data_IF_839494906207
#
_entry.id   IF_839494906207
#
_cell.length_a   1.000
_cell.length_b   1.000
_cell.length_c   1.000
_cell.angle_alpha   90.00
_cell.angle_beta   90.00
_cell.angle_gamma   90.00
#
_symmetry.space_group_name_H-M   'P 1'
#
loop_
_entity.id
_entity.type
_entity.pdbx_description
1 polymer ?
2 non-polymer ?
3 non-polymer ?
4 non-polymer ?
5 non-polymer ?
6 water ?
#
# COMPACT_ATOMS: atom_id res chain seq x y z
N UNK A 2 -33.96 0.72 13.26
CA UNK A 2 -33.60 -0.41 12.33
C UNK A 2 -32.09 -0.56 12.09
N UNK A 3 -31.40 0.55 11.86
CA UNK A 3 -29.93 0.53 11.87
C UNK A 3 -29.42 0.97 13.23
N UNK A 4 -28.37 0.33 13.71
CA UNK A 4 -27.76 0.75 14.96
C UNK A 4 -26.72 1.84 14.69
N UNK A 5 -25.80 2.05 15.63
CA UNK A 5 -24.80 3.12 15.47
C UNK A 5 -23.72 2.77 14.45
N UNK A 6 -23.73 1.53 13.96
CA UNK A 6 -22.82 1.09 12.91
C UNK A 6 -21.46 0.65 13.39
N UNK A 7 -20.50 0.69 12.48
CA UNK A 7 -19.19 0.09 12.73
C UNK A 7 -18.08 1.13 12.94
N UNK A 8 -17.01 0.67 13.58
CA UNK A 8 -15.78 1.43 13.77
C UNK A 8 -14.72 0.79 12.89
N UNK A 9 -14.13 1.59 12.00
CA UNK A 9 -13.10 1.11 11.12
C UNK A 9 -11.77 1.74 11.50
N UNK A 10 -10.78 0.93 11.86
CA UNK A 10 -9.41 1.41 11.99
C UNK A 10 -8.87 1.47 10.57
N UNK A 11 -8.70 2.71 10.09
CA UNK A 11 -8.39 2.93 8.69
C UNK A 11 -6.99 3.46 8.46
N UNK A 12 -6.15 2.62 7.87
CA UNK A 12 -4.81 3.03 7.50
C UNK A 12 -4.64 3.28 6.00
N UNK A 13 -5.71 3.09 5.22
CA UNK A 13 -5.69 3.41 3.79
C UNK A 13 -5.89 4.94 3.63
N UNK A 14 -5.48 5.50 2.49
CA UNK A 14 -5.61 6.95 2.26
C UNK A 14 -7.06 7.38 2.47
N UNK A 15 -7.24 8.42 3.27
CA UNK A 15 -8.55 8.85 3.74
C UNK A 15 -9.54 9.12 2.60
N UNK A 16 -9.06 9.73 1.52
CA UNK A 16 -9.96 10.05 0.40
C UNK A 16 -10.45 8.84 -0.42
N UNK A 17 -9.60 7.80 -0.53
CA UNK A 17 -10.05 6.54 -1.12
C UNK A 17 -11.17 6.00 -0.24
N UNK A 18 -10.93 5.95 1.07
CA UNK A 18 -11.87 5.33 1.98
C UNK A 18 -13.17 6.15 2.07
N UNK A 19 -13.06 7.47 1.97
CA UNK A 19 -14.26 8.31 1.98
C UNK A 19 -15.18 8.01 0.79
N UNK A 20 -14.59 7.72 -0.38
CA UNK A 20 -15.41 7.37 -1.55
C UNK A 20 -16.17 6.06 -1.33
N UNK A 21 -15.52 5.11 -0.65
CA UNK A 21 -16.16 3.85 -0.27
C UNK A 21 -17.25 4.03 0.78
N UNK A 22 -16.94 4.73 1.87
CA UNK A 22 -17.92 4.93 2.94
C UNK A 22 -19.18 5.65 2.45
N UNK A 23 -19.00 6.70 1.65
CA UNK A 23 -20.15 7.43 1.10
C UNK A 23 -21.08 6.47 0.36
N UNK A 24 -20.53 5.66 -0.54
CA UNK A 24 -21.33 4.70 -1.30
C UNK A 24 -21.95 3.61 -0.43
N UNK A 25 -21.15 3.09 0.50
CA UNK A 25 -21.57 2.00 1.38
C UNK A 25 -22.73 2.39 2.29
N UNK A 26 -22.62 3.55 2.92
CA UNK A 26 -23.66 4.01 3.85
C UNK A 26 -24.94 4.34 3.07
N UNK A 27 -24.79 4.95 1.89
CA UNK A 27 -25.93 5.19 1.00
C UNK A 27 -26.65 3.88 0.66
N UNK A 28 -25.90 2.85 0.28
CA UNK A 28 -26.46 1.56 -0.14
C UNK A 28 -27.09 0.76 0.99
N UNK A 29 -26.44 0.75 2.16
CA UNK A 29 -26.79 -0.21 3.21
C UNK A 29 -27.44 0.39 4.45
N UNK A 30 -27.27 1.70 4.64
CA UNK A 30 -27.72 2.38 5.84
C UNK A 30 -26.79 2.19 7.03
N UNK A 31 -25.73 1.40 6.84
CA UNK A 31 -24.77 1.14 7.90
C UNK A 31 -23.83 2.32 8.04
N UNK A 32 -23.84 2.93 9.23
CA UNK A 32 -22.98 4.07 9.54
C UNK A 32 -21.54 3.59 9.78
N UNK A 33 -20.58 4.40 9.37
CA UNK A 33 -19.17 4.06 9.54
C UNK A 33 -18.45 5.17 10.28
N UNK A 34 -17.74 4.80 11.34
CA UNK A 34 -16.89 5.72 12.07
C UNK A 34 -15.44 5.38 11.77
N UNK A 35 -14.72 6.34 11.17
CA UNK A 35 -13.32 6.12 10.80
C UNK A 35 -12.39 6.57 11.90
N UNK A 36 -11.43 5.71 12.25
CA UNK A 36 -10.35 6.13 13.13
C UNK A 36 -9.07 5.92 12.35
N UNK A 37 -8.50 7.04 11.88
CA UNK A 37 -7.41 7.00 10.91
C UNK A 37 -6.04 6.94 11.59
N UNK A 38 -5.10 6.28 10.91
CA UNK A 38 -3.71 6.22 11.37
C UNK A 38 -2.87 5.52 10.31
N UNK A 39 -1.61 5.24 10.62
CA UNK A 39 -0.75 4.50 9.69
C UNK A 39 -0.88 3.00 9.90
N UNK A 40 -0.48 2.21 8.89
CA UNK A 40 -0.56 0.73 9.00
C UNK A 40 0.04 0.21 10.32
N UNK A 41 1.27 0.61 10.60
CA UNK A 41 2.02 0.01 11.71
C UNK A 41 1.40 0.37 13.06
N UNK A 42 1.12 1.66 13.27
CA UNK A 42 0.57 2.07 14.57
C UNK A 42 -0.82 1.50 14.84
N UNK A 43 -1.65 1.40 13.79
CA UNK A 43 -2.98 0.80 13.94
C UNK A 43 -2.91 -0.72 14.17
N UNK A 44 -2.00 -1.39 13.45
CA UNK A 44 -1.78 -2.82 13.66
C UNK A 44 -1.33 -3.10 15.11
N UNK A 45 -0.37 -2.32 15.60
CA UNK A 45 0.10 -2.49 16.97
C UNK A 45 -1.00 -2.18 17.97
N UNK A 46 -1.80 -1.14 17.67
CA UNK A 46 -2.92 -0.77 18.54
C UNK A 46 -3.89 -1.93 18.68
N UNK A 47 -4.21 -2.59 17.57
CA UNK A 47 -5.10 -3.76 17.63
C UNK A 47 -4.51 -4.88 18.47
N UNK A 48 -3.21 -5.14 18.28
CA UNK A 48 -2.55 -6.18 19.07
C UNK A 48 -2.62 -5.88 20.57
N UNK A 49 -2.39 -4.61 20.93
CA UNK A 49 -2.34 -4.19 22.33
C UNK A 49 -3.72 -4.07 22.97
N UNK A 50 -4.72 -3.72 22.16
CA UNK A 50 -6.11 -3.65 22.66
C UNK A 50 -6.69 -5.05 22.77
N UNK A 51 -6.32 -5.93 21.85
CA UNK A 51 -6.83 -7.31 21.84
C UNK A 51 -8.34 -7.36 21.90
N UNK A 52 -8.89 -8.13 22.84
CA UNK A 52 -10.34 -8.33 22.89
C UNK A 52 -11.11 -7.10 23.41
N UNK A 53 -10.37 -6.10 23.90
CA UNK A 53 -10.98 -4.87 24.40
C UNK A 53 -11.16 -3.81 23.30
N UNK A 54 -10.67 -4.11 22.10
CA UNK A 54 -10.74 -3.17 20.97
C UNK A 54 -12.19 -2.89 20.56
N UNK A 55 -12.52 -1.62 20.23
CA UNK A 55 -13.82 -1.31 19.63
C UNK A 55 -13.84 -1.49 18.12
N UNK A 56 -12.71 -1.87 17.52
CA UNK A 56 -12.60 -1.96 16.07
C UNK A 56 -13.38 -3.12 15.50
N UNK A 57 -14.12 -2.85 14.43
CA UNK A 57 -14.86 -3.87 13.72
C UNK A 57 -14.13 -4.34 12.44
N UNK A 58 -13.46 -3.39 11.78
CA UNK A 58 -12.72 -3.66 10.54
C UNK A 58 -11.38 -2.95 10.62
N UNK A 59 -10.36 -3.55 10.02
CA UNK A 59 -9.04 -2.95 9.84
C UNK A 59 -8.78 -2.85 8.34
N UNK A 60 -8.46 -1.65 7.85
CA UNK A 60 -8.01 -1.46 6.46
C UNK A 60 -6.59 -0.94 6.43
N UNK A 61 -5.77 -1.47 5.52
CA UNK A 61 -4.37 -1.04 5.44
C UNK A 61 -3.99 -0.66 4.01
N UNK A 62 -2.99 0.19 3.88
CA UNK A 62 -2.38 0.48 2.59
C UNK A 62 -1.59 -0.71 2.04
N UNK A 63 -0.96 -1.46 2.95
CA UNK A 63 -0.04 -2.55 2.56
C UNK A 63 -0.30 -3.83 3.33
N UNK A 64 0.37 -4.91 2.92
CA UNK A 64 0.18 -6.24 3.53
C UNK A 64 0.81 -6.54 4.89
N UNK A 65 2.04 -6.04 5.17
CA UNK A 65 2.70 -6.45 6.40
C UNK A 65 1.90 -6.27 7.70
N UNK A 66 1.17 -5.16 7.85
CA UNK A 66 0.36 -4.96 9.06
C UNK A 66 -0.78 -5.98 9.18
N UNK A 67 -1.32 -6.41 8.04
CA UNK A 67 -2.32 -7.49 8.05
C UNK A 67 -1.76 -8.78 8.60
N UNK A 68 -0.54 -9.11 8.15
CA UNK A 68 0.18 -10.30 8.63
C UNK A 68 0.40 -10.22 10.16
N UNK A 69 0.79 -9.05 10.65
CA UNK A 69 0.99 -8.84 12.09
C UNK A 69 -0.29 -9.12 12.90
N UNK A 70 -1.41 -8.55 12.44
CA UNK A 70 -2.67 -8.71 13.16
C UNK A 70 -3.19 -10.15 13.04
N UNK A 71 -3.02 -10.76 11.88
CA UNK A 71 -3.42 -12.15 11.70
C UNK A 71 -2.56 -13.08 12.58
N UNK A 72 -1.27 -12.78 12.70
CA UNK A 72 -0.37 -13.58 13.55
C UNK A 72 -0.82 -13.56 15.03
N UNK A 73 -1.43 -12.45 15.42
CA UNK A 73 -1.96 -12.28 16.77
C UNK A 73 -3.34 -12.94 16.95
N UNK A 74 -3.83 -13.59 15.89
CA UNK A 74 -5.11 -14.32 15.88
C UNK A 74 -6.32 -13.43 16.20
N UNK A 75 -6.30 -12.23 15.64
CA UNK A 75 -7.34 -11.24 15.93
C UNK A 75 -8.45 -11.12 14.88
N UNK A 76 -8.28 -11.75 13.71
CA UNK A 76 -9.29 -11.66 12.66
C UNK A 76 -10.31 -12.81 12.71
N UNK A 77 -11.52 -12.52 12.24
CA UNK A 77 -12.56 -13.52 11.99
C UNK A 77 -12.43 -14.01 10.54
N UNK A 78 -12.85 -15.25 10.26
CA UNK A 78 -12.82 -15.65 8.84
C UNK A 78 -13.79 -14.82 8.01
N UNK A 79 -13.39 -14.49 6.79
CA UNK A 79 -14.25 -13.72 5.91
C UNK A 79 -15.32 -14.63 5.32
N UNK A 80 -16.51 -14.06 5.15
CA UNK A 80 -17.62 -14.77 4.54
C UNK A 80 -17.27 -15.28 3.13
N UNK A 81 -17.90 -16.38 2.74
CA UNK A 81 -17.58 -17.06 1.48
C UNK A 81 -17.66 -16.16 0.24
N UNK A 82 -18.68 -15.32 0.18
CA UNK A 82 -18.85 -14.43 -0.97
C UNK A 82 -17.67 -13.48 -1.09
N UNK A 83 -17.24 -12.91 0.03
CA UNK A 83 -16.07 -12.04 0.06
C UNK A 83 -14.83 -12.73 -0.52
N UNK A 84 -14.60 -13.97 -0.09
CA UNK A 84 -13.43 -14.71 -0.57
C UNK A 84 -13.47 -15.01 -2.06
N UNK A 85 -14.67 -15.19 -2.60
CA UNK A 85 -14.85 -15.46 -4.04
C UNK A 85 -14.75 -14.20 -4.91
N UNK A 86 -14.84 -13.03 -4.27
CA UNK A 86 -14.91 -11.75 -4.99
C UNK A 86 -13.55 -11.23 -5.44
N UNK A 87 -12.48 -11.69 -4.79
CA UNK A 87 -11.15 -11.15 -5.01
C UNK A 87 -10.28 -12.13 -5.79
N UNK A 88 -9.55 -11.63 -6.79
CA UNK A 88 -8.65 -12.47 -7.59
C UNK A 88 -7.65 -13.20 -6.70
N UNK A 89 -7.38 -14.46 -7.05
CA UNK A 89 -6.50 -15.32 -6.25
C UNK A 89 -5.14 -14.71 -5.93
N UNK A 90 -4.56 -14.00 -6.89
CA UNK A 90 -3.25 -13.36 -6.67
C UNK A 90 -3.28 -12.25 -5.60
N UNK A 91 -4.47 -11.80 -5.22
CA UNK A 91 -4.61 -10.72 -4.24
C UNK A 91 -5.22 -11.19 -2.92
N UNK A 92 -5.15 -12.50 -2.67
CA UNK A 92 -5.59 -13.10 -1.43
C UNK A 92 -4.38 -13.81 -0.80
N UNK A 93 -4.21 -13.69 0.53
CA UNK A 93 -3.03 -14.30 1.12
C UNK A 93 -3.15 -15.82 1.10
N UNK A 94 -2.04 -16.52 0.93
CA UNK A 94 -2.04 -17.99 0.99
C UNK A 94 -2.42 -18.48 2.40
N UNK A 95 -2.00 -17.74 3.41
CA UNK A 95 -2.39 -18.01 4.78
C UNK A 95 -2.82 -16.71 5.45
N UNK A 96 -3.96 -16.75 6.15
CA UNK A 96 -4.43 -15.58 6.87
C UNK A 96 -5.89 -15.26 6.61
N UNK A 97 -6.52 -14.68 7.63
CA UNK A 97 -7.95 -14.36 7.63
C UNK A 97 -8.14 -12.90 7.24
N UNK A 98 -7.65 -12.56 6.07
CA UNK A 98 -7.84 -11.22 5.52
C UNK A 98 -7.85 -11.31 4.00
N UNK A 99 -8.14 -10.18 3.36
CA UNK A 99 -8.19 -10.15 1.90
C UNK A 99 -7.53 -8.90 1.35
N UNK A 100 -7.00 -9.02 0.14
CA UNK A 100 -6.65 -7.82 -0.61
C UNK A 100 -7.91 -7.00 -0.88
N UNK A 101 -7.76 -5.67 -0.91
CA UNK A 101 -8.89 -4.76 -1.22
C UNK A 101 -8.57 -3.76 -2.33
N UNK A 102 -7.27 -3.58 -2.59
CA UNK A 102 -6.78 -2.65 -3.61
C UNK A 102 -5.31 -2.96 -3.78
N UNK A 103 -4.68 -2.42 -4.82
CA UNK A 103 -3.25 -2.63 -5.02
C UNK A 103 -2.59 -1.38 -5.55
N UNK A 104 -1.26 -1.33 -5.44
CA UNK A 104 -0.50 -0.17 -5.88
C UNK A 104 0.84 -0.65 -6.43
N UNK A 105 1.36 0.04 -7.44
CA UNK A 105 2.65 -0.34 -8.01
C UNK A 105 3.79 0.52 -7.49
N UNK A 106 4.89 -0.12 -7.09
CA UNK A 106 6.13 0.62 -6.85
C UNK A 106 6.48 1.33 -8.16
N UNK A 107 7.02 2.54 -8.05
CA UNK A 107 7.56 3.29 -9.20
C UNK A 107 8.81 4.06 -8.79
N UNK A 108 9.60 4.44 -9.80
CA UNK A 108 10.62 5.46 -9.64
C UNK A 108 10.07 6.74 -10.25
N UNK A 109 9.72 7.69 -9.40
CA UNK A 109 9.29 9.00 -9.87
C UNK A 109 10.55 9.79 -10.21
N UNK A 110 10.52 10.50 -11.33
CA UNK A 110 11.71 11.27 -11.73
C UNK A 110 11.30 12.56 -12.41
N UNK A 111 12.24 13.49 -12.50
CA UNK A 111 12.03 14.78 -13.14
C UNK A 111 12.76 14.77 -14.50
N UNK A 112 12.01 14.70 -15.62
CA UNK A 112 12.65 14.59 -16.95
C UNK A 112 13.51 15.80 -17.36
N UNK A 113 13.28 16.94 -16.72
CA UNK A 113 14.14 18.11 -16.95
C UNK A 113 15.49 17.99 -16.24
N UNK A 114 15.62 17.03 -15.34
CA UNK A 114 16.86 16.75 -14.61
C UNK A 114 17.52 15.45 -15.04
N UNK A 115 16.69 14.48 -15.43
CA UNK A 115 17.16 13.14 -15.76
C UNK A 115 16.18 12.30 -16.55
N UNK A 116 16.62 11.42 -17.45
CA UNK A 116 16.18 11.37 -18.82
C UNK A 116 15.78 9.87 -18.61
N UNK A 117 14.76 9.38 -19.31
CA UNK A 117 14.36 7.97 -19.23
C UNK A 117 15.53 6.98 -19.26
N UNK A 118 16.43 7.16 -20.23
CA UNK A 118 17.54 6.24 -20.47
C UNK A 118 18.55 6.22 -19.33
N UNK A 119 18.48 7.22 -18.45
CA UNK A 119 19.44 7.38 -17.37
C UNK A 119 18.95 6.75 -16.05
N UNK A 120 17.70 6.33 -16.04
CA UNK A 120 17.09 5.79 -14.83
C UNK A 120 17.67 4.43 -14.45
N UNK A 121 17.61 4.07 -13.15
CA UNK A 121 18.18 2.77 -12.78
C UNK A 121 17.42 1.63 -13.46
N UNK A 122 18.16 0.63 -13.94
CA UNK A 122 17.52 -0.53 -14.56
C UNK A 122 16.77 -1.39 -13.54
N UNK A 123 17.34 -1.48 -12.34
CA UNK A 123 16.79 -2.27 -11.25
C UNK A 123 16.78 -1.39 -10.00
N UNK A 124 15.84 -1.63 -9.08
CA UNK A 124 15.88 -0.90 -7.79
C UNK A 124 17.21 -1.20 -7.06
N UNK A 125 17.80 -2.36 -7.34
CA UNK A 125 19.05 -2.75 -6.69
C UNK A 125 20.20 -1.84 -7.11
N UNK A 126 20.06 -1.22 -8.28
CA UNK A 126 21.11 -0.33 -8.81
C UNK A 126 21.26 0.94 -7.97
N UNK A 127 20.21 1.31 -7.23
CA UNK A 127 20.25 2.52 -6.39
C UNK A 127 21.31 2.45 -5.27
N UNK A 128 21.85 1.25 -5.06
CA UNK A 128 22.91 1.02 -4.07
C UNK A 128 24.28 1.39 -4.60
N UNK A 129 24.41 1.50 -5.93
CA UNK A 129 25.71 1.77 -6.57
C UNK A 129 26.17 3.21 -6.26
N UNK A 130 27.50 3.43 -6.17
CA UNK A 130 28.01 4.77 -5.84
C UNK A 130 27.55 5.87 -6.80
N UNK A 131 27.32 5.56 -8.06
CA UNK A 131 26.84 6.57 -9.00
C UNK A 131 25.47 7.16 -8.63
N UNK A 132 24.74 6.47 -7.73
CA UNK A 132 23.41 6.94 -7.30
C UNK A 132 23.43 7.79 -6.02
N UNK A 133 24.62 8.03 -5.48
CA UNK A 133 24.76 8.87 -4.28
C UNK A 133 24.25 10.28 -4.51
N UNK A 134 23.32 10.70 -3.65
CA UNK A 134 22.70 12.03 -3.72
C UNK A 134 21.65 12.22 -4.79
N UNK A 135 21.20 11.13 -5.41
CA UNK A 135 20.34 11.25 -6.57
C UNK A 135 18.94 10.69 -6.40
N UNK A 136 18.62 10.19 -5.21
CA UNK A 136 17.27 9.66 -4.98
C UNK A 136 16.75 9.81 -3.55
N UNK A 137 15.43 9.88 -3.47
CA UNK A 137 14.72 10.13 -2.21
C UNK A 137 13.73 9.00 -1.91
N UNK A 138 13.35 8.92 -0.64
CA UNK A 138 12.30 8.01 -0.20
C UNK A 138 11.79 8.48 1.16
N UNK A 139 10.69 7.87 1.61
CA UNK A 139 10.12 8.14 2.93
C UNK A 139 10.19 6.86 3.77
N UNK A 140 11.35 6.64 4.43
CA UNK A 140 11.61 5.36 5.10
C UNK A 140 10.70 5.08 6.30
N UNK A 141 10.13 6.12 6.91
CA UNK A 141 9.32 5.93 8.12
C UNK A 141 7.91 5.41 7.83
N UNK A 142 7.52 5.42 6.57
CA UNK A 142 6.16 5.05 6.18
C UNK A 142 6.00 3.56 5.93
N UNK A 143 4.78 3.06 6.16
CA UNK A 143 4.48 1.66 5.87
C UNK A 143 4.63 1.34 4.38
N UNK A 144 4.40 2.35 3.53
CA UNK A 144 4.52 2.16 2.08
C UNK A 144 5.92 1.69 1.69
N UNK A 145 6.92 2.51 2.03
CA UNK A 145 8.29 2.15 1.71
C UNK A 145 8.74 0.87 2.45
N UNK A 146 8.32 0.73 3.71
CA UNK A 146 8.69 -0.45 4.47
C UNK A 146 8.13 -1.73 3.84
N UNK A 147 6.98 -1.62 3.16
CA UNK A 147 6.43 -2.76 2.44
C UNK A 147 7.29 -3.12 1.22
N UNK A 148 7.80 -2.11 0.52
CA UNK A 148 8.73 -2.34 -0.59
C UNK A 148 9.99 -3.07 -0.10
N UNK A 149 10.53 -2.64 1.03
CA UNK A 149 11.64 -3.34 1.67
C UNK A 149 11.28 -4.79 2.06
N UNK A 150 10.06 -5.01 2.56
CA UNK A 150 9.63 -6.37 2.92
C UNK A 150 9.60 -7.30 1.68
N UNK A 151 9.19 -6.77 0.52
CA UNK A 151 9.25 -7.52 -0.74
C UNK A 151 10.69 -7.87 -1.12
N UNK A 152 11.59 -6.89 -0.99
CA UNK A 152 13.02 -7.11 -1.24
C UNK A 152 13.58 -8.21 -0.34
N UNK A 153 13.21 -8.16 0.94
CA UNK A 153 13.61 -9.16 1.92
C UNK A 153 13.15 -10.55 1.46
N UNK A 154 11.90 -10.64 1.02
CA UNK A 154 11.33 -11.89 0.55
C UNK A 154 12.00 -12.41 -0.73
N UNK A 155 12.32 -11.52 -1.65
CA UNK A 155 12.85 -11.90 -2.96
C UNK A 155 14.36 -12.13 -2.98
N UNK A 156 15.08 -11.30 -2.24
CA UNK A 156 16.55 -11.28 -2.29
C UNK A 156 17.22 -11.80 -1.04
N UNK A 157 16.46 -11.91 0.05
CA UNK A 157 16.97 -12.44 1.31
C UNK A 157 17.59 -11.38 2.19
N UNK A 158 17.86 -11.77 3.44
CA UNK A 158 18.31 -10.86 4.48
C UNK A 158 19.66 -10.17 4.20
N UNK A 159 20.67 -10.94 3.83
CA UNK A 159 22.00 -10.40 3.55
C UNK A 159 21.98 -9.33 2.46
N UNK A 160 21.34 -9.64 1.34
CA UNK A 160 21.32 -8.73 0.20
C UNK A 160 20.46 -7.49 0.50
N UNK A 161 19.39 -7.68 1.27
CA UNK A 161 18.53 -6.56 1.66
C UNK A 161 19.25 -5.61 2.62
N UNK A 162 19.91 -6.15 3.65
CA UNK A 162 20.66 -5.30 4.58
C UNK A 162 21.78 -4.53 3.85
N UNK A 163 22.47 -5.20 2.93
CA UNK A 163 23.49 -4.57 2.09
C UNK A 163 22.92 -3.38 1.31
N UNK A 164 21.78 -3.58 0.67
CA UNK A 164 21.13 -2.52 -0.08
C UNK A 164 20.69 -1.38 0.85
N UNK A 165 20.21 -1.72 2.04
CA UNK A 165 19.78 -0.70 3.01
C UNK A 165 20.93 0.15 3.54
N UNK A 166 22.08 -0.47 3.78
CA UNK A 166 23.27 0.28 4.18
C UNK A 166 23.75 1.23 3.06
N UNK A 167 23.67 0.78 1.82
CA UNK A 167 24.02 1.63 0.68
C UNK A 167 22.98 2.76 0.52
N UNK A 168 21.72 2.45 0.80
CA UNK A 168 20.68 3.47 0.80
C UNK A 168 20.99 4.59 1.80
N UNK A 169 21.44 4.21 3.01
CA UNK A 169 21.82 5.18 4.02
C UNK A 169 22.86 6.17 3.45
N UNK A 170 23.84 5.63 2.72
CA UNK A 170 24.86 6.45 2.09
C UNK A 170 24.26 7.32 0.99
N UNK A 171 23.37 6.75 0.20
CA UNK A 171 22.98 7.37 -1.07
C UNK A 171 21.76 8.27 -1.06
N UNK A 172 20.76 7.95 -0.24
CA UNK A 172 19.45 8.57 -0.38
C UNK A 172 19.26 9.82 0.45
N UNK A 173 18.17 10.54 0.16
CA UNK A 173 17.73 11.66 0.99
C UNK A 173 16.31 11.39 1.49
N UNK A 174 16.11 11.50 2.80
CA UNK A 174 14.82 11.23 3.43
C UNK A 174 13.89 12.46 3.40
N UNK A 175 12.62 12.19 3.11
CA UNK A 175 11.53 13.14 3.31
C UNK A 175 10.39 12.41 3.99
N UNK A 176 9.59 13.14 4.77
CA UNK A 176 8.44 12.49 5.43
C UNK A 176 7.21 12.53 4.54
N UNK A 177 6.81 11.35 4.04
CA UNK A 177 5.64 11.23 3.18
C UNK A 177 6.02 11.13 1.72
N UNK A 178 5.37 10.18 1.03
CA UNK A 178 5.59 10.02 -0.41
C UNK A 178 5.15 11.21 -1.26
N UNK A 179 4.12 11.93 -0.82
CA UNK A 179 3.74 13.17 -1.50
C UNK A 179 4.87 14.18 -1.43
N UNK A 180 5.56 14.23 -0.28
CA UNK A 180 6.72 15.10 -0.07
C UNK A 180 7.88 14.70 -0.97
N UNK A 181 8.13 13.39 -1.09
CA UNK A 181 9.13 12.88 -2.04
C UNK A 181 8.81 13.33 -3.47
N UNK A 182 7.57 13.14 -3.89
CA UNK A 182 7.14 13.54 -5.23
C UNK A 182 7.34 15.04 -5.46
N UNK A 183 6.93 15.85 -4.47
CA UNK A 183 7.07 17.30 -4.58
C UNK A 183 8.54 17.73 -4.69
N UNK A 184 9.40 17.04 -3.95
CA UNK A 184 10.84 17.30 -3.98
C UNK A 184 11.40 17.04 -5.38
N UNK A 185 10.99 15.91 -5.98
CA UNK A 185 11.39 15.59 -7.36
C UNK A 185 10.81 16.62 -8.33
N UNK A 186 9.53 16.94 -8.13
CA UNK A 186 8.85 17.93 -8.98
C UNK A 186 9.58 19.29 -9.00
N UNK A 187 10.10 19.68 -7.84
CA UNK A 187 10.79 20.95 -7.68
C UNK A 187 12.23 20.91 -8.17
N UNK A 188 12.70 19.72 -8.54
CA UNK A 188 14.05 19.55 -9.03
C UNK A 188 15.09 19.48 -7.93
N UNK A 189 14.66 19.10 -6.71
CA UNK A 189 15.56 18.98 -5.57
C UNK A 189 16.50 17.80 -5.73
N UNK A 190 16.00 16.77 -6.43
CA UNK A 190 16.68 15.48 -6.51
C UNK A 190 16.18 14.77 -7.79
N UNK A 191 17.04 13.94 -8.39
CA UNK A 191 16.72 13.31 -9.68
C UNK A 191 15.43 12.51 -9.64
N UNK A 192 15.27 11.70 -8.61
CA UNK A 192 14.10 10.82 -8.51
C UNK A 192 13.88 10.26 -7.12
N UNK A 193 12.90 9.39 -7.02
CA UNK A 193 12.62 8.74 -5.73
C UNK A 193 11.75 7.51 -5.88
N UNK A 194 11.68 6.73 -4.81
CA UNK A 194 10.92 5.49 -4.80
C UNK A 194 9.61 5.74 -4.06
N UNK A 195 8.50 5.63 -4.78
CA UNK A 195 7.17 5.83 -4.20
C UNK A 195 6.20 4.81 -4.81
N UNK A 196 4.90 4.99 -4.57
CA UNK A 196 3.88 4.22 -5.29
C UNK A 196 3.26 5.05 -6.40
N UNK A 197 2.64 4.37 -7.37
CA UNK A 197 2.18 5.02 -8.59
C UNK A 197 1.09 6.07 -8.39
N UNK A 198 0.23 5.87 -7.39
CA UNK A 198 -1.02 6.66 -7.33
C UNK A 198 -0.80 8.14 -6.98
N UNK A 199 0.28 8.45 -6.28
CA UNK A 199 0.49 9.83 -5.86
C UNK A 199 0.42 10.83 -7.02
N UNK A 200 1.07 10.51 -8.14
CA UNK A 200 1.09 11.44 -9.27
C UNK A 200 -0.31 11.61 -9.86
N UNK A 201 -1.03 10.51 -10.00
CA UNK A 201 -2.37 10.56 -10.57
C UNK A 201 -3.33 11.39 -9.71
N UNK A 202 -3.24 11.19 -8.39
CA UNK A 202 -4.07 11.92 -7.44
C UNK A 202 -3.85 13.42 -7.57
N UNK A 203 -2.58 13.82 -7.64
CA UNK A 203 -2.28 15.25 -7.73
C UNK A 203 -2.66 15.84 -9.08
N UNK A 204 -2.49 15.04 -10.14
CA UNK A 204 -2.80 15.49 -11.49
C UNK A 204 -4.29 15.72 -11.63
N UNK A 205 -5.08 14.95 -10.88
CA UNK A 205 -6.54 15.10 -10.87
C UNK A 205 -7.00 16.33 -10.09
N UNK A 206 -6.08 16.91 -9.30
CA UNK A 206 -6.39 18.14 -8.58
C UNK A 206 -5.92 19.36 -9.40
N UNK A 207 -4.78 19.94 -9.02
CA UNK A 207 -4.24 21.10 -9.75
C UNK A 207 -2.97 20.75 -10.52
N UNK A 208 -2.36 19.63 -10.18
CA UNK A 208 -1.09 19.22 -10.78
C UNK A 208 0.13 20.02 -10.31
N UNK A 209 -0.07 20.90 -9.32
CA UNK A 209 1.01 21.79 -8.89
C UNK A 209 2.18 21.06 -8.24
N UNK A 210 1.97 19.81 -7.86
CA UNK A 210 2.99 19.04 -7.17
C UNK A 210 3.60 17.93 -8.02
N UNK A 211 3.16 17.81 -9.28
CA UNK A 211 3.44 16.61 -10.07
C UNK A 211 3.73 16.83 -11.56
N UNK A 212 3.43 18.03 -12.07
CA UNK A 212 3.52 18.32 -13.51
C UNK A 212 4.92 18.18 -14.12
N UNK A 213 5.93 18.32 -13.28
CA UNK A 213 7.34 18.21 -13.73
C UNK A 213 7.93 16.83 -13.42
N UNK A 214 7.09 15.86 -13.11
CA UNK A 214 7.52 14.48 -12.86
C UNK A 214 6.98 13.54 -13.93
N UNK A 215 7.63 12.38 -14.05
CA UNK A 215 7.04 11.23 -14.75
C UNK A 215 7.32 9.99 -13.91
N UNK A 216 6.65 8.90 -14.25
CA UNK A 216 6.81 7.63 -13.56
C UNK A 216 7.56 6.61 -14.41
N UNK A 217 8.50 5.93 -13.76
CA UNK A 217 9.20 4.80 -14.35
C UNK A 217 8.81 3.50 -13.66
N UNK A 218 8.49 2.49 -14.47
CA UNK A 218 8.15 1.14 -13.97
C UNK A 218 9.32 0.20 -14.24
N UNK A 219 9.81 -0.45 -13.19
CA UNK A 219 11.02 -1.26 -13.30
C UNK A 219 10.80 -2.52 -14.12
N UNK A 220 9.61 -3.09 -14.01
CA UNK A 220 9.25 -4.32 -14.73
C UNK A 220 10.29 -5.44 -14.46
N UNK A 221 10.47 -6.36 -15.41
CA UNK A 221 11.51 -7.42 -15.29
C UNK A 221 11.42 -8.33 -14.06
N UNK A 222 10.26 -8.39 -13.43
CA UNK A 222 10.11 -9.08 -12.14
C UNK A 222 11.16 -8.61 -11.11
N UNK A 223 11.60 -7.36 -11.27
CA UNK A 223 12.51 -6.72 -10.33
C UNK A 223 11.84 -6.50 -8.98
N UNK A 224 12.62 -6.50 -7.87
CA UNK A 224 12.00 -6.09 -6.61
C UNK A 224 11.33 -4.73 -6.70
N UNK A 225 11.85 -3.85 -7.55
CA UNK A 225 11.29 -2.52 -7.76
C UNK A 225 9.95 -2.53 -8.49
N UNK A 226 9.57 -3.69 -9.02
CA UNK A 226 8.29 -3.81 -9.71
C UNK A 226 7.22 -4.38 -8.78
N UNK A 227 7.55 -4.48 -7.49
CA UNK A 227 6.61 -4.97 -6.47
C UNK A 227 5.27 -4.25 -6.50
N UNK A 228 4.20 -5.05 -6.50
CA UNK A 228 2.83 -4.54 -6.41
C UNK A 228 2.38 -4.81 -4.98
N UNK A 229 2.22 -3.75 -4.20
CA UNK A 229 1.77 -3.88 -2.82
C UNK A 229 0.27 -4.04 -2.75
N UNK A 230 -0.16 -5.00 -1.95
CA UNK A 230 -1.59 -5.30 -1.78
C UNK A 230 -2.12 -4.70 -0.47
N UNK A 231 -3.11 -3.81 -0.60
CA UNK A 231 -3.82 -3.21 0.52
C UNK A 231 -4.76 -4.26 1.12
N UNK A 232 -4.92 -4.26 2.43
CA UNK A 232 -5.66 -5.32 3.09
C UNK A 232 -6.92 -4.87 3.82
N UNK A 233 -7.86 -5.79 3.96
CA UNK A 233 -9.02 -5.59 4.82
C UNK A 233 -9.30 -6.85 5.61
N UNK A 234 -9.66 -6.67 6.87
CA UNK A 234 -10.04 -7.79 7.72
C UNK A 234 -11.10 -7.40 8.73
N UNK A 235 -11.87 -8.39 9.16
CA UNK A 235 -12.92 -8.21 10.17
C UNK A 235 -12.34 -8.69 11.49
N UNK A 236 -12.47 -7.90 12.55
CA UNK A 236 -11.94 -8.30 13.87
C UNK A 236 -12.84 -9.31 14.55
N UNK A 237 -12.23 -10.37 15.09
CA UNK A 237 -12.97 -11.40 15.80
C UNK A 237 -13.71 -10.85 17.03
N UNK A 238 -13.17 -9.79 17.63
CA UNK A 238 -13.79 -9.14 18.77
C UNK A 238 -14.99 -8.26 18.42
N UNK A 239 -15.26 -8.09 17.13
CA UNK A 239 -16.34 -7.18 16.71
C UNK A 239 -17.66 -7.50 17.40
N UNK A 240 -18.30 -6.46 17.94
CA UNK A 240 -19.66 -6.56 18.47
C UNK A 240 -20.70 -6.24 17.40
N UNK A 241 -20.22 -5.99 16.18
CA UNK A 241 -21.06 -5.73 15.00
C UNK A 241 -20.60 -6.62 13.83
N UNK A 242 -20.52 -7.95 14.05
CA UNK A 242 -19.88 -8.86 13.07
C UNK A 242 -20.50 -8.89 11.67
N UNK A 243 -21.83 -8.86 11.57
CA UNK A 243 -22.46 -8.94 10.25
C UNK A 243 -22.24 -7.65 9.46
N UNK A 244 -22.40 -6.50 10.13
CA UNK A 244 -22.17 -5.19 9.49
C UNK A 244 -20.71 -5.05 9.07
N UNK A 245 -19.81 -5.53 9.92
CA UNK A 245 -18.38 -5.58 9.59
C UNK A 245 -18.13 -6.44 8.32
N UNK A 246 -18.68 -7.66 8.29
CA UNK A 246 -18.55 -8.51 7.10
C UNK A 246 -19.17 -7.83 5.88
N UNK A 247 -20.31 -7.16 6.08
CA UNK A 247 -20.98 -6.46 5.00
C UNK A 247 -20.09 -5.39 4.38
N UNK A 248 -19.36 -4.67 5.22
CA UNK A 248 -18.47 -3.63 4.74
C UNK A 248 -17.33 -4.19 3.87
N UNK A 249 -16.68 -5.24 4.35
CA UNK A 249 -15.56 -5.81 3.56
C UNK A 249 -16.10 -6.48 2.27
N UNK A 250 -17.29 -7.06 2.33
CA UNK A 250 -17.92 -7.63 1.13
C UNK A 250 -18.22 -6.51 0.12
N UNK A 251 -18.65 -5.36 0.63
CA UNK A 251 -19.05 -4.26 -0.21
C UNK A 251 -17.83 -3.64 -0.91
N UNK A 252 -16.77 -3.38 -0.16
CA UNK A 252 -15.58 -2.73 -0.75
C UNK A 252 -14.87 -3.63 -1.77
N UNK A 253 -14.93 -4.95 -1.56
CA UNK A 253 -14.28 -5.92 -2.45
C UNK A 253 -15.24 -6.40 -3.54
N UNK A 254 -16.50 -6.00 -3.45
CA UNK A 254 -17.51 -6.39 -4.42
C UNK A 254 -17.59 -5.44 -5.62
N UNK A 255 -18.60 -5.66 -6.45
CA UNK A 255 -18.76 -4.85 -7.66
C UNK A 255 -18.82 -3.36 -7.35
N UNK A 256 -19.55 -2.97 -6.30
CA UNK A 256 -19.72 -1.55 -5.99
C UNK A 256 -18.43 -0.88 -5.54
N UNK A 257 -17.72 -1.51 -4.61
CA UNK A 257 -16.47 -0.99 -4.08
C UNK A 257 -15.38 -0.96 -5.15
N UNK A 258 -15.31 -2.03 -5.94
CA UNK A 258 -14.27 -2.11 -6.97
C UNK A 258 -14.54 -1.19 -8.16
N UNK A 259 -15.81 -1.01 -8.51
CA UNK A 259 -16.21 0.03 -9.47
C UNK A 259 -15.74 1.41 -9.02
N UNK A 260 -15.90 1.71 -7.74
CA UNK A 260 -15.43 2.99 -7.18
C UNK A 260 -13.92 3.17 -7.31
N UNK A 261 -13.15 2.10 -7.10
CA UNK A 261 -11.70 2.18 -7.35
C UNK A 261 -11.39 2.55 -8.80
N UNK A 262 -12.19 2.03 -9.73
CA UNK A 262 -11.99 2.26 -11.16
C UNK A 262 -12.28 3.70 -11.56
N UNK A 263 -13.18 4.34 -10.83
CA UNK A 263 -13.76 5.63 -11.26
C UNK A 263 -13.45 6.82 -10.34
N UNK A 264 -13.03 6.55 -9.11
CA UNK A 264 -12.75 7.63 -8.15
C UNK A 264 -11.44 8.38 -8.46
N UNK A 265 -11.07 9.32 -7.61
CA UNK A 265 -9.83 10.06 -7.81
C UNK A 265 -8.68 9.61 -6.92
N UNK A 266 -8.72 8.34 -6.49
CA UNK A 266 -7.65 7.73 -5.69
C UNK A 266 -6.63 7.00 -6.56
N UNK A 267 -7.09 6.50 -7.71
CA UNK A 267 -6.20 5.88 -8.71
C UNK A 267 -5.41 4.67 -8.22
N UNK A 268 -5.98 3.92 -7.28
CA UNK A 268 -5.39 2.63 -6.92
C UNK A 268 -6.03 1.50 -7.71
N UNK A 269 -5.31 0.38 -7.85
CA UNK A 269 -5.78 -0.73 -8.68
C UNK A 269 -6.88 -1.54 -8.01
N UNK A 270 -7.84 -1.96 -8.82
CA UNK A 270 -8.85 -2.91 -8.38
C UNK A 270 -8.26 -4.33 -8.32
N UNK A 271 -8.68 -5.08 -7.30
CA UNK A 271 -8.22 -6.46 -7.13
C UNK A 271 -9.33 -7.50 -7.30
N UNK A 272 -10.56 -7.04 -7.55
CA UNK A 272 -11.69 -7.96 -7.69
C UNK A 272 -11.56 -8.85 -8.91
N UNK A 273 -12.21 -10.02 -8.88
CA UNK A 273 -12.25 -10.91 -10.05
C UNK A 273 -12.87 -10.13 -11.20
N UNK A 274 -12.16 -10.06 -12.32
CA UNK A 274 -12.61 -9.36 -13.54
C UNK A 274 -12.92 -7.89 -13.30
N UNK A 275 -12.26 -7.29 -12.31
CA UNK A 275 -12.41 -5.85 -12.02
C UNK A 275 -11.31 -5.05 -12.73
N UNK A 276 -11.70 -4.28 -13.74
CA UNK A 276 -10.76 -3.39 -14.42
C UNK A 276 -10.39 -2.21 -13.55
N UNK A 277 -9.24 -1.63 -13.85
CA UNK A 277 -8.82 -0.42 -13.15
C UNK A 277 -9.02 0.80 -14.01
N UNK A 278 -8.76 1.96 -13.41
CA UNK A 278 -8.83 3.25 -14.12
C UNK A 278 -8.02 3.19 -15.43
N UNK A 279 -8.61 3.64 -16.56
CA UNK A 279 -7.90 3.47 -17.83
C UNK A 279 -6.60 4.30 -17.96
N UNK A 280 -6.37 5.21 -17.02
CA UNK A 280 -5.15 6.02 -17.02
C UNK A 280 -3.94 5.22 -16.53
N UNK A 281 -4.22 4.14 -15.81
CA UNK A 281 -3.18 3.30 -15.17
C UNK A 281 -2.61 2.25 -16.12
N UNK A 282 -1.33 1.92 -15.95
CA UNK A 282 -0.76 0.76 -16.66
C UNK A 282 -1.46 -0.49 -16.12
N UNK A 283 -2.09 -1.32 -16.99
CA UNK A 283 -2.80 -2.47 -16.39
C UNK A 283 -1.85 -3.36 -15.58
N UNK A 284 -2.38 -3.97 -14.52
CA UNK A 284 -1.61 -4.87 -13.64
C UNK A 284 -0.86 -5.95 -14.43
N UNK A 285 -1.53 -6.53 -15.42
CA UNK A 285 -0.94 -7.62 -16.20
C UNK A 285 0.24 -7.17 -17.07
N UNK A 286 0.41 -5.86 -17.21
CA UNK A 286 1.50 -5.30 -18.01
C UNK A 286 2.69 -4.81 -17.19
N UNK A 287 2.60 -4.91 -15.86
CA UNK A 287 3.65 -4.43 -14.95
C UNK A 287 4.86 -5.38 -14.85
N UNK A 288 4.70 -6.63 -15.27
CA UNK A 288 5.73 -7.66 -15.09
C UNK A 288 6.26 -7.68 -13.65
N UNK A 289 5.34 -7.73 -12.69
CA UNK A 289 5.69 -7.68 -11.29
C UNK A 289 6.25 -9.03 -10.81
N UNK A 290 7.12 -9.02 -9.79
CA UNK A 290 7.60 -10.28 -9.20
C UNK A 290 6.46 -10.97 -8.46
N UNK A 291 6.58 -12.28 -8.30
CA UNK A 291 5.65 -13.01 -7.45
C UNK A 291 6.14 -12.88 -6.02
N UNK A 292 5.31 -12.22 -5.19
CA UNK A 292 5.65 -12.00 -3.78
C UNK A 292 4.42 -12.40 -2.98
N UNK A 293 4.55 -13.46 -2.17
CA UNK A 293 3.44 -13.92 -1.33
C UNK A 293 3.17 -12.93 -0.17
N UNK A 294 2.00 -12.26 -0.17
CA UNK A 294 1.78 -11.21 0.84
C UNK A 294 1.86 -11.71 2.30
N UNK A 295 1.47 -12.97 2.54
CA UNK A 295 1.44 -13.50 3.89
C UNK A 295 2.83 -13.85 4.41
N UNK A 296 3.84 -13.73 3.55
CA UNK A 296 5.22 -13.97 3.96
C UNK A 296 5.93 -12.69 4.40
N UNK A 297 5.30 -11.53 4.20
CA UNK A 297 5.95 -10.24 4.44
C UNK A 297 6.05 -9.92 5.94
N UNK A 298 7.22 -9.41 6.33
CA UNK A 298 7.60 -9.36 7.73
C UNK A 298 7.98 -7.96 8.18
N UNK A 299 7.02 -7.23 8.75
CA UNK A 299 7.27 -5.85 9.16
C UNK A 299 8.30 -5.74 10.29
N UNK A 300 8.29 -6.68 11.21
CA UNK A 300 9.23 -6.63 12.34
C UNK A 300 10.68 -6.74 11.86
N UNK A 301 10.94 -7.71 10.98
CA UNK A 301 12.27 -7.90 10.44
C UNK A 301 12.74 -6.68 9.63
N UNK A 302 11.83 -6.10 8.85
CA UNK A 302 12.16 -4.90 8.09
C UNK A 302 12.60 -3.77 9.01
N UNK A 303 11.86 -3.55 10.10
CA UNK A 303 12.20 -2.49 11.04
C UNK A 303 13.58 -2.77 11.65
N UNK A 304 13.83 -4.04 11.99
CA UNK A 304 15.13 -4.43 12.57
C UNK A 304 16.27 -4.12 11.61
N UNK A 305 16.12 -4.49 10.34
CA UNK A 305 17.17 -4.28 9.34
C UNK A 305 17.37 -2.79 9.01
N UNK A 306 16.27 -2.06 8.87
CA UNK A 306 16.34 -0.63 8.58
C UNK A 306 16.93 0.14 9.75
N UNK A 307 16.63 -0.31 10.96
CA UNK A 307 17.21 0.31 12.17
C UNK A 307 18.71 0.05 12.22
N UNK A 308 19.11 -1.18 11.90
CA UNK A 308 20.53 -1.55 11.84
C UNK A 308 21.27 -0.70 10.79
N UNK A 309 20.58 -0.34 9.72
CA UNK A 309 21.17 0.48 8.65
C UNK A 309 21.15 1.99 8.97
N UNK A 310 20.56 2.33 10.12
CA UNK A 310 20.49 3.74 10.55
C UNK A 310 19.44 4.57 9.83
N UNK A 311 18.42 3.90 9.30
CA UNK A 311 17.38 4.56 8.51
C UNK A 311 16.17 4.94 9.35
N UNK A 312 16.08 4.35 10.54
CA UNK A 312 15.02 4.64 11.50
C UNK A 312 15.65 4.88 12.87
X LIG B 1 0.50 5.85 0.55
X LIG C 1 -0.46 8.40 13.20
X LIG D 1 21.08 14.42 -11.67
X LIG E 1 10.63 4.19 -17.84
X LIG F 1 -24.30 -3.33 14.76
X LIG G 1 14.82 -8.65 -17.68
X LIG H 1 23.06 14.67 -9.10
X LIG H 1 23.22 15.11 -7.96
X LIG H 1 24.00 14.15 -9.70
X LIG H 1 21.94 14.70 -9.59
X LIG I 1 -18.83 0.12 16.51
X LIG I 1 -19.83 0.97 17.07
X LIG I 1 -18.14 -0.78 17.53
X LIG I 1 -17.23 -0.06 18.36
X LIG J 1 1.43 -9.13 -5.84
X LIG J 1 2.44 -8.59 -5.02
X LIG J 1 1.40 -10.65 -5.64
X LIG J 1 2.54 -11.26 -6.26
#
# INVERSE_FOLDING_TARGET
>A
ESNDSGIVVYNAQHENLVKSWVDGFTKDTGIKVTLRNGGDSELGNQLVQEGSASPADVFLTENSPAMVLVDNAKLFAPLDAVTQAQVAQEYRPEHGRWTGIAARSTVFVYNPEKISEAELPKSIMDLAKPEWKGRWAASPSGADFQAIVSAMLELKGEKATLEWLKAMKTNFTAYKGNSTVMKAVNAGQIDGGVIYHYYRFVDQAKTGENSGKTQLHYFKHQDPGAFVSISGGGVLASSKHPKEAQEFVKWITGKSGQDILRTNNAFEYAVGVDAASNPKLVPLKDLDAPKVEPSKLNSKKVVELMTEAGLL
>B hetero
1 FE FE
>C hetero
1 ZN ZN
>D hetero
1 ZN ZN
>E hetero
1 ZN ZN
>F hetero
1 ZN ZN
>G hetero
1 ZN ZN
>H hetero
1 CO3 C O1 O2 O3
>I hetero
1 EDO C1 O1 C2 O2
>J hetero
1 EDO C1 O1 C2 O2
#
